data_IF_568358762731
#
_entry.id   IF_568358762731
#
_cell.length_a   1.000
_cell.length_b   1.000
_cell.length_c   1.000
_cell.angle_alpha   90.00
_cell.angle_beta   90.00
_cell.angle_gamma   90.00
#
_symmetry.space_group_name_H-M   'P 1'
#
loop_
_entity.id
_entity.type
_entity.pdbx_description
1 polymer ?
#
# COMPACT_ATOMS: atom_id res chain seq x y z
N UNK A 1 8.30 5.50 9.45
CA UNK A 1 7.78 5.68 8.06
C UNK A 1 7.56 4.48 7.36
N UNK A 2 6.23 4.29 6.16
CA UNK A 2 6.15 3.21 5.64
C UNK A 2 7.18 3.29 4.15
N UNK A 3 6.99 2.26 3.37
CA UNK A 3 7.44 2.04 1.91
C UNK A 3 6.61 2.25 0.71
N UNK A 4 6.69 2.93 -0.44
CA UNK A 4 6.16 3.10 -1.46
C UNK A 4 6.81 2.11 -2.06
N UNK A 5 6.00 1.82 -3.29
CA UNK A 5 6.53 1.36 -4.71
C UNK A 5 5.40 1.65 -5.67
N UNK A 6 6.15 2.20 -7.05
CA UNK A 6 5.49 2.09 -8.03
C UNK A 6 5.61 1.09 -9.13
N UNK A 7 5.07 1.08 -10.43
CA UNK A 7 5.71 0.27 -11.71
C UNK A 7 4.89 1.24 -12.36
N UNK A 8 5.35 1.76 -13.72
CA UNK A 8 4.46 2.54 -14.68
C UNK A 8 4.93 2.17 -16.02
N UNK A 9 4.46 1.95 -17.03
CA UNK A 9 4.16 1.94 -18.32
C UNK A 9 4.75 -0.22 -18.85
N UNK A 10 4.94 -0.24 -19.88
CA UNK A 10 5.31 -1.42 -20.08
C UNK A 10 6.48 -2.36 -19.63
N UNK A 11 6.52 -3.02 -18.15
CA UNK A 11 7.50 -3.84 -17.77
C UNK A 11 7.42 -5.19 -18.04
N UNK A 12 8.78 -5.99 -18.11
CA UNK A 12 8.79 -7.38 -18.23
C UNK A 12 8.37 -8.20 -16.85
N UNK A 13 7.68 -8.73 -16.78
CA UNK A 13 7.59 -9.64 -15.57
C UNK A 13 8.12 -10.62 -14.60
N UNK A 14 9.43 -10.64 -15.43
CA UNK A 14 10.33 -10.95 -14.39
C UNK A 14 10.99 -10.14 -13.59
N UNK A 15 11.26 -8.54 -14.39
CA UNK A 15 11.89 -7.67 -13.48
C UNK A 15 11.22 -7.38 -12.56
N UNK A 16 9.89 -6.90 -13.10
CA UNK A 16 8.54 -6.70 -11.88
C UNK A 16 8.76 -7.79 -10.84
N UNK A 17 8.87 -8.99 -10.98
CA UNK A 17 8.80 -10.08 -9.89
C UNK A 17 10.02 -9.65 -9.18
N UNK A 18 11.17 -9.35 -9.14
CA UNK A 18 12.33 -9.14 -8.66
C UNK A 18 11.99 -7.95 -8.30
N UNK A 19 11.58 -6.90 -7.97
CA UNK A 19 11.05 -5.39 -7.81
C UNK A 19 10.56 -5.56 -6.39
N UNK A 20 9.59 -6.82 -6.63
CA UNK A 20 8.47 -6.88 -5.58
C UNK A 20 9.32 -7.59 -4.50
N UNK A 21 9.70 -8.62 -5.11
CA UNK A 21 10.47 -9.79 -4.03
C UNK A 21 11.59 -8.93 -3.54
N UNK A 22 12.70 -7.78 -3.87
CA UNK A 22 13.47 -6.94 -2.81
C UNK A 22 12.06 -6.46 -2.13
N UNK A 23 11.30 -5.49 -2.77
CA UNK A 23 10.31 -5.09 -1.88
C UNK A 23 9.92 -5.14 -0.27
N UNK A 24 9.59 -6.30 -0.93
CA UNK A 24 9.29 -7.27 0.39
C UNK A 24 10.03 -8.01 1.27
N UNK A 25 11.33 -7.41 1.01
CA UNK A 25 12.42 -8.03 2.13
C UNK A 25 12.53 -7.06 3.07
N UNK A 26 11.86 -5.22 2.93
CA UNK A 26 11.38 -4.17 3.44
C UNK A 26 10.34 -4.19 4.48
N UNK A 27 9.36 -5.17 4.48
CA UNK A 27 8.66 -5.80 5.45
C UNK A 27 9.70 -6.43 6.96
N UNK A 28 10.90 -6.94 6.65
CA UNK A 28 11.68 -7.55 7.79
C UNK A 28 12.49 -6.35 8.08
N UNK A 29 13.10 -5.70 6.93
CA UNK A 29 14.72 -4.77 7.35
C UNK A 29 14.53 -3.13 6.61
N UNK A 30 13.40 -2.89 6.35
CA UNK A 30 13.22 -1.46 6.22
C UNK A 30 13.89 -0.47 7.02
N UNK A 31 14.05 0.49 6.75
CA UNK A 31 15.02 1.40 7.51
C UNK A 31 13.88 2.42 8.26
N UNK A 32 13.42 2.45 9.66
CA UNK A 32 12.48 2.88 10.42
C UNK A 32 13.12 3.85 10.99
N UNK A 33 12.33 4.89 11.54
CA UNK A 33 12.88 6.02 12.13
C UNK A 33 13.68 5.24 13.84
N UNK A 34 14.52 6.09 14.35
CA UNK A 34 14.87 5.78 15.94
C UNK A 34 13.63 5.30 17.13
N UNK A 35 14.01 4.03 17.95
CA UNK A 35 13.00 4.14 19.24
C UNK A 35 11.65 3.19 18.07
N UNK A 36 11.81 3.03 16.90
CA UNK A 36 10.79 2.10 15.96
C UNK A 36 10.76 0.59 16.38
N UNK A 37 10.31 -0.34 16.60
CA UNK A 37 11.01 -1.89 15.87
C UNK A 37 11.17 -1.65 14.18
N UNK A 38 12.16 -2.73 13.76
CA UNK A 38 12.71 -2.68 12.45
C UNK A 38 12.07 -3.26 11.75
N UNK A 39 11.69 -2.99 10.39
CA UNK A 39 10.98 -3.05 9.23
C UNK A 39 9.38 -2.54 9.50
N UNK A 40 8.73 -2.81 8.44
CA UNK A 40 7.08 -2.51 8.20
C UNK A 40 6.45 -3.45 8.01
N UNK A 41 5.83 -3.88 9.31
CA UNK A 41 5.45 -4.87 9.82
C UNK A 41 3.54 -5.09 9.80
N UNK A 42 2.93 -3.73 9.94
CA UNK A 42 1.55 -3.29 10.51
C UNK A 42 0.73 -3.46 9.34
N UNK A 43 0.94 -4.07 7.83
CA UNK A 43 0.09 -3.68 6.79
C UNK A 43 0.95 -3.86 5.82
N UNK A 44 0.14 -4.52 4.46
CA UNK A 44 0.45 -4.41 3.23
C UNK A 44 -0.31 -4.09 2.29
N UNK A 45 -0.70 -3.68 0.99
CA UNK A 45 -1.06 -3.36 0.01
C UNK A 45 -0.85 -3.66 -1.64
N UNK A 46 -1.23 -4.34 -2.51
CA UNK A 46 -1.24 -3.72 -3.91
C UNK A 46 -2.26 -3.24 -4.70
N UNK A 47 -2.27 -2.21 -5.30
CA UNK A 47 -3.28 -1.78 -6.14
C UNK A 47 -2.89 -1.65 -7.60
N UNK A 48 -3.57 -1.93 -8.63
CA UNK A 48 -3.72 -1.73 -9.88
C UNK A 48 -4.53 -1.41 -11.27
N UNK A 49 -4.19 -0.23 -11.85
CA UNK A 49 -5.23 -0.30 -12.60
C UNK A 49 -5.25 -1.39 -14.03
N UNK A 50 -6.09 -2.29 -14.32
CA UNK A 50 -6.45 -2.97 -15.18
C UNK A 50 -6.80 -2.39 -16.73
N UNK A 51 -7.79 -1.79 -16.35
CA UNK A 51 -7.62 -0.71 -17.40
C UNK A 51 -8.65 1.12 -16.57
N UNK A 52 -8.72 1.55 -18.29
CA UNK A 52 -9.58 2.81 -17.56
C UNK A 52 -10.44 2.95 -16.48
N UNK A 53 -11.00 2.22 -16.64
CA UNK A 53 -12.15 2.20 -15.31
C UNK A 53 -12.02 1.32 -14.18
N UNK A 54 -11.47 -0.19 -14.43
CA UNK A 54 -11.32 -0.93 -13.53
C UNK A 54 -10.12 -0.98 -12.99
N UNK A 55 -10.14 -1.01 -11.20
CA UNK A 55 -8.96 -0.66 -10.27
C UNK A 55 -8.90 -2.82 -9.66
N UNK A 56 -7.93 -3.38 -9.78
CA UNK A 56 -7.57 -4.51 -8.79
C UNK A 56 -7.03 -3.70 -7.41
N UNK A 57 -7.73 -3.92 -6.97
CA UNK A 57 -6.62 -3.83 -5.11
C UNK A 57 -6.47 -4.85 -3.95
N UNK A 58 -5.73 -5.26 -3.16
CA UNK A 58 -6.00 -6.12 -2.16
C UNK A 58 -4.97 -5.56 -1.18
N UNK A 59 -5.40 -5.53 -0.16
CA UNK A 59 -5.02 -5.06 1.48
C UNK A 59 -4.82 -5.75 2.78
N UNK A 60 -4.18 -6.21 3.39
CA UNK A 60 -4.02 -6.78 4.69
C UNK A 60 -3.66 -6.01 5.68
N UNK A 61 -3.82 -6.31 7.11
CA UNK A 61 -3.04 -5.49 8.35
C UNK A 61 -2.24 -6.67 8.69
N UNK A 62 -1.57 -7.72 8.21
CA UNK A 62 -0.33 -8.53 8.25
C UNK A 62 0.69 -7.75 7.95
N UNK A 63 1.63 -8.60 8.18
CA UNK A 63 2.91 -8.31 7.95
C UNK A 63 2.91 -8.99 6.64
N UNK A 64 3.65 -9.05 5.46
CA UNK A 64 3.43 -9.30 3.88
C UNK A 64 4.70 -10.34 4.07
N UNK A 65 5.32 -10.89 5.31
CA UNK A 65 6.14 -12.02 5.65
C UNK A 65 5.05 -12.90 5.96
N UNK A 66 4.05 -12.83 6.39
CA UNK A 66 3.45 -13.85 6.74
C UNK A 66 2.45 -14.71 5.49
N UNK A 67 2.28 -15.70 5.49
CA UNK A 67 1.62 -16.73 4.89
C UNK A 67 2.08 -16.65 3.22
N UNK A 68 1.27 -16.18 2.06
CA UNK A 68 1.52 -16.54 1.37
C UNK A 68 0.65 -15.68 -0.06
N UNK A 69 -0.02 -14.42 1.04
CA UNK A 69 -0.78 -13.68 0.58
C UNK A 69 -0.11 -12.81 -0.09
N UNK A 70 0.98 -12.22 -0.10
CA UNK A 70 1.52 -10.78 -0.61
C UNK A 70 2.05 -11.67 -1.66
N UNK A 71 2.75 -12.57 -2.02
CA UNK A 71 3.17 -13.50 -3.61
C UNK A 71 2.39 -13.79 -4.47
N UNK A 72 0.97 -14.51 -3.70
CA UNK A 72 0.03 -14.40 -4.40
C UNK A 72 -0.83 -13.53 -5.52
N UNK A 73 -0.78 -11.60 -4.82
CA UNK A 73 -1.07 -11.21 -4.98
C UNK A 73 -0.17 -10.02 -6.11
N UNK A 74 0.62 -10.35 -6.19
CA UNK A 74 2.10 -10.06 -6.50
C UNK A 74 1.87 -10.88 -8.05
N UNK A 75 1.80 -12.16 -8.00
CA UNK A 75 1.81 -12.86 -9.18
C UNK A 75 0.57 -12.89 -10.13
N UNK A 76 -0.77 -12.43 -9.04
CA UNK A 76 -2.11 -12.15 -9.88
C UNK A 76 -1.85 -10.89 -10.81
N UNK A 77 -1.31 -9.64 -10.10
CA UNK A 77 -1.59 -8.53 -10.65
C UNK A 77 -0.51 -8.39 -11.82
N UNK A 78 0.55 -9.08 -12.10
CA UNK A 78 1.75 -9.13 -13.00
C UNK A 78 1.11 -9.90 -14.31
N UNK A 79 0.00 -10.87 -13.75
CA UNK A 79 -0.54 -11.91 -14.84
C UNK A 79 -1.36 -11.03 -15.64
N UNK A 80 -2.06 -9.89 -14.93
CA UNK A 80 -3.07 -9.38 -15.50
C UNK A 80 -2.16 -8.00 -16.29
N UNK A 81 -1.27 -7.91 -16.12
CA UNK A 81 0.03 -6.75 -16.76
C UNK A 81 -0.53 -5.52 -17.33
N UNK A 82 -0.91 -4.78 -15.84
CA UNK A 82 -1.23 -3.38 -16.00
C UNK A 82 -0.09 -2.56 -15.90
N UNK A 83 -0.64 -1.51 -16.89
CA UNK A 83 0.15 -0.28 -16.84
C UNK A 83 0.55 1.15 -15.89
N UNK A 84 0.05 0.24 -14.62
CA UNK A 84 0.29 0.67 -13.01
C UNK A 84 -0.38 0.51 -12.29
N UNK A 85 0.83 -0.24 -11.88
CA UNK A 85 0.89 -0.90 -9.79
C UNK A 85 1.34 0.15 -9.18
N UNK A 86 0.65 0.13 -8.05
CA UNK A 86 1.16 0.49 -6.22
C UNK A 86 1.04 -0.28 -5.56
N UNK A 87 1.95 -0.60 -5.11
CA UNK A 87 2.09 -1.23 -3.16
C UNK A 87 3.03 -0.32 -1.97
N UNK A 88 2.26 -0.77 -1.07
CA UNK A 88 2.62 -0.03 -0.12
C UNK A 88 2.81 -0.89 1.70
N UNK A 89 4.20 -0.98 2.03
CA UNK A 89 4.65 -2.00 3.44
C UNK A 89 4.05 -0.82 4.52
N UNK A 90 3.07 -0.99 5.63
CA UNK A 90 3.20 -0.42 7.13
C UNK A 90 3.93 -0.05 7.60
N UNK A 91 4.05 0.95 8.15
CA UNK A 91 4.55 0.88 9.36
C UNK A 91 3.76 2.26 10.37
N UNK A 92 2.97 1.78 11.51
CA UNK A 92 1.58 2.49 12.01
C UNK A 92 2.46 3.07 12.56
N UNK A 93 2.90 4.61 12.36
CA UNK A 93 2.90 5.74 13.66
C UNK A 93 1.19 6.03 14.19
N UNK A 94 0.49 5.79 13.39
CA UNK A 94 -0.82 6.32 13.96
C UNK A 94 -2.03 4.65 13.55
N UNK A 95 -3.26 4.85 14.52
CA UNK A 95 -4.34 4.04 14.41
C UNK A 95 -4.14 2.65 14.30
N UNK A 96 -4.81 1.72 14.25
CA UNK A 96 -4.63 0.12 14.80
C UNK A 96 -4.79 -0.70 13.49
N UNK A 97 -4.07 -1.46 13.51
CA UNK A 97 -3.98 -2.60 12.66
C UNK A 97 -5.06 -3.28 12.06
N UNK A 98 -6.07 -2.41 11.37
CA UNK A 98 -7.07 -2.44 10.75
C UNK A 98 -6.78 -2.78 8.92
N UNK A 99 -7.47 -3.09 7.86
CA UNK A 99 -7.43 -3.80 6.38
C UNK A 99 -7.65 -1.70 6.04
N UNK A 100 -8.57 -1.25 6.79
CA UNK A 100 -8.76 0.52 5.93
C UNK A 100 -7.88 1.25 6.64
N UNK A 101 -7.06 1.08 7.47
CA UNK A 101 -5.85 1.76 7.52
C UNK A 101 -4.53 1.56 6.74
N UNK A 102 -4.17 0.19 6.05
CA UNK A 102 -3.28 -0.19 5.04
C UNK A 102 -4.12 0.58 3.82
N UNK A 103 -2.30 1.20 3.22
CA UNK A 103 -2.73 1.81 1.87
C UNK A 103 -2.63 0.35 0.81
N UNK A 104 -2.92 0.82 -0.68
CA UNK A 104 -3.36 1.70 -1.13
C UNK A 104 -5.23 2.27 -0.75
N UNK A 105 -5.50 3.57 -0.97
CA UNK A 105 -6.91 4.14 -0.88
C UNK A 105 -7.47 3.93 -2.09
N UNK A 106 -8.43 3.72 -2.27
CA UNK A 106 -8.93 4.07 -3.55
C UNK A 106 -10.15 4.79 -3.24
N UNK A 107 -10.94 5.74 -4.67
CA UNK A 107 -11.50 6.64 -4.29
C UNK A 107 -11.85 7.31 -5.70
N UNK A 108 -13.13 7.01 -6.42
CA UNK A 108 -13.45 7.28 -7.68
C UNK A 108 -12.71 7.59 -9.02
N UNK A 109 -11.62 6.13 -9.15
CA UNK A 109 -10.63 6.05 -10.06
C UNK A 109 -9.23 6.02 -9.56
N UNK A 110 -8.81 6.59 -8.63
CA UNK A 110 -7.96 7.13 -7.74
C UNK A 110 -7.51 5.89 -7.15
N UNK A 111 -6.24 5.56 -7.54
CA UNK A 111 -5.39 5.42 -5.76
C UNK A 111 -4.66 5.81 -5.86
N UNK A 112 -4.36 5.68 -4.45
CA UNK A 112 -3.20 6.72 -3.28
C UNK A 112 -2.51 6.41 -2.31
N UNK A 113 -1.43 6.58 -2.14
CA UNK A 113 -0.38 6.02 -0.92
C UNK A 113 0.27 7.19 -0.18
N UNK A 114 0.25 7.31 1.28
CA UNK A 114 1.03 8.00 1.68
C UNK A 114 1.89 7.37 2.63
N UNK A 115 3.25 8.17 2.49
CA UNK A 115 4.17 7.90 3.58
C UNK A 115 4.75 8.97 4.31
N UNK A 116 4.15 9.16 5.35
CA UNK A 116 3.98 10.21 6.49
C UNK A 116 3.35 9.90 7.21
N UNK A 117 3.17 11.10 8.37
CA UNK A 117 2.12 11.58 9.47
C UNK A 117 1.49 12.54 9.37
N UNK A 118 -0.16 12.95 9.17
CA UNK A 118 -0.43 14.28 8.94
C UNK A 118 -0.62 14.71 10.93
N UNK A 119 0.21 15.42 11.34
CA UNK A 119 -0.17 16.14 12.36
C UNK A 119 -1.70 17.01 12.59
N UNK A 120 -2.63 16.82 13.41
CA UNK A 120 -3.59 17.34 13.66
C UNK A 120 -4.64 17.54 12.90
N UNK A 121 -4.67 16.47 11.97
CA UNK A 121 -5.66 15.98 10.97
C UNK A 121 -7.02 16.38 10.68
N UNK A 122 -7.56 16.46 12.30
CA UNK A 122 -9.20 16.83 12.89
C UNK A 122 -9.67 18.42 12.21
N UNK A 123 -8.27 18.67 12.11
CA UNK A 123 -8.19 20.50 12.11
C UNK A 123 -8.74 20.37 10.61
N UNK A 124 -8.72 19.90 9.85
CA UNK A 124 -8.47 19.65 8.07
C UNK A 124 -9.90 20.44 7.47
N UNK A 125 -9.83 21.59 7.09
CA UNK A 125 -11.35 22.18 6.58
C UNK A 125 -11.87 20.92 5.32
N UNK A 126 -12.06 19.95 5.60
CA UNK A 126 -12.78 19.21 4.20
C UNK A 126 -14.05 19.38 4.62
N UNK A 127 -14.54 19.36 3.11
CA UNK A 127 -15.92 19.61 2.83
C UNK A 127 -16.95 18.39 3.08
N UNK A 128 -17.63 19.00 3.17
CA UNK A 128 -18.97 18.05 4.07
C UNK A 128 -19.63 16.43 2.99
N UNK A 129 -19.18 16.42 2.39
CA UNK A 129 -19.48 15.03 1.10
C UNK A 129 -17.86 14.38 1.24
N UNK A 130 -16.71 14.82 1.87
CA UNK A 130 -15.74 14.09 2.27
C UNK A 130 -15.61 13.90 3.66
N UNK A 131 -16.13 14.61 4.55
CA UNK A 131 -16.34 14.34 6.33
C UNK A 131 -17.06 12.76 6.22
N UNK A 132 -18.24 12.44 5.54
CA UNK A 132 -18.82 11.60 5.55
C UNK A 132 -18.61 10.22 5.02
N UNK A 133 -17.39 10.19 4.22
CA UNK A 133 -16.55 9.17 4.01
C UNK A 133 -15.67 8.94 4.05
N UNK A 134 -14.70 9.51 5.23
CA UNK A 134 -13.82 8.85 6.35
C UNK A 134 -13.76 7.85 6.63
N UNK A 135 -13.06 7.02 6.39
CA UNK A 135 -12.46 5.52 6.88
C UNK A 135 -11.29 5.34 7.21
N UNK A 136 -11.09 4.69 8.18
CA UNK A 136 -10.07 4.08 9.20
C UNK A 136 -9.35 5.67 9.95
N UNK A 137 -8.39 5.09 10.55
CA UNK A 137 -7.45 6.11 11.36
C UNK A 137 -6.02 6.36 11.08
N UNK A 138 -5.55 6.45 10.06
CA UNK A 138 -4.65 6.36 9.29
C UNK A 138 -4.18 7.99 9.41
#
# INVERSE_FOLDING_TARGET
MCRILSLSGNYKKERAALIFRSFRKLAKDGKVYDGMAKGHRDGWGIGSYLDDNNVFLLKRPTNALIGKGFKKTVDRVLCDKPNVVISHLRKASTGVKKKDNSHPFYRDGFLFCHNGTIFNSINIPLRSDFKKNIKGQT
#
